data_IF_407107106863
#
_entry.id   IF_407107106863
#
_cell.length_a   1.000
_cell.length_b   1.000
_cell.length_c   1.000
_cell.angle_alpha   90.00
_cell.angle_beta   90.00
_cell.angle_gamma   90.00
#
_symmetry.space_group_name_H-M   'P 1'
#
loop_
_entity.id
_entity.type
_entity.pdbx_description
1 polymer ?
#
# COMPACT_ATOMS: atom_id res chain seq x y z
N UNK A 1 14.22 -18.60 -0.34
CA UNK A 1 13.58 -17.29 -0.48
C UNK A 1 13.37 -17.15 -1.67
N UNK A 2 14.11 -17.24 -2.55
CA UNK A 2 14.18 -17.22 -4.18
C UNK A 2 12.40 -17.75 -4.65
N UNK A 3 11.97 -18.94 -3.83
CA UNK A 3 10.93 -19.36 -4.66
C UNK A 3 9.35 -18.37 -4.54
N UNK A 4 9.62 -17.93 -3.30
CA UNK A 4 8.80 -16.97 -2.52
C UNK A 4 8.73 -15.80 -4.00
N UNK A 5 10.12 -15.39 -4.85
CA UNK A 5 9.56 -14.33 -5.29
C UNK A 5 9.00 -14.64 -6.80
N UNK A 6 8.75 -15.53 -7.14
CA UNK A 6 7.95 -16.57 -8.39
C UNK A 6 6.26 -16.37 -7.32
N UNK A 7 6.18 -16.56 -6.25
CA UNK A 7 5.27 -16.93 -5.63
C UNK A 7 4.31 -15.32 -5.74
N UNK A 8 5.33 -14.64 -5.49
CA UNK A 8 4.75 -13.01 -5.53
C UNK A 8 4.32 -12.77 -6.60
N UNK A 9 5.22 -12.95 -7.90
CA UNK A 9 4.61 -12.58 -8.97
C UNK A 9 3.41 -13.25 -9.52
N UNK A 10 2.71 -14.07 -8.96
CA UNK A 10 1.61 -14.70 -9.03
C UNK A 10 0.38 -13.94 -8.60
N UNK A 11 1.00 -14.14 -7.15
CA UNK A 11 -0.20 -13.42 -6.19
C UNK A 11 -0.33 -12.26 -6.33
N UNK A 12 0.07 -11.46 -6.30
CA UNK A 12 -0.18 -9.87 -6.96
C UNK A 12 -1.11 -9.82 -8.21
N UNK A 13 -1.43 -10.15 -8.79
CA UNK A 13 -2.31 -9.87 -10.55
C UNK A 13 -3.48 -11.15 -9.74
N UNK A 14 -3.03 -12.33 -9.15
CA UNK A 14 -4.27 -12.84 -8.32
C UNK A 14 -5.46 -11.72 -7.40
N UNK A 15 -4.72 -11.63 -6.76
CA UNK A 15 -5.28 -10.71 -5.56
C UNK A 15 -5.70 -9.70 -6.31
N UNK A 16 -5.30 -8.97 -7.37
CA UNK A 16 -5.65 -8.02 -7.68
C UNK A 16 -7.25 -8.24 -8.87
N UNK A 17 -7.05 -9.42 -9.31
CA UNK A 17 -8.24 -10.24 -9.76
C UNK A 17 -9.07 -9.99 -8.92
N UNK A 18 -9.04 -10.75 -8.03
CA UNK A 18 -10.32 -11.07 -6.74
C UNK A 18 -10.91 -9.89 -5.88
N UNK A 19 -9.84 -8.85 -6.24
CA UNK A 19 -10.30 -7.42 -5.49
C UNK A 19 -11.27 -6.68 -6.03
N UNK A 20 -10.68 -6.99 -7.69
CA UNK A 20 -11.45 -5.92 -9.04
C UNK A 20 -13.17 -6.00 -8.60
N UNK A 21 -13.07 -7.58 -8.32
CA UNK A 21 -14.58 -7.94 -8.17
C UNK A 21 -15.40 -8.14 -6.61
N UNK A 22 -14.43 -7.80 -5.93
CA UNK A 22 -14.83 -7.12 -4.32
C UNK A 22 -14.76 -8.64 -3.84
N UNK A 23 -14.12 -9.44 -4.12
CA UNK A 23 -14.28 -11.11 -3.64
C UNK A 23 -13.22 -10.56 -2.52
N UNK A 24 -12.96 -10.29 -1.47
CA UNK A 24 -11.94 -9.67 -0.73
C UNK A 24 -12.21 -10.52 0.77
N UNK A 25 -13.46 -11.46 1.30
CA UNK A 25 -14.09 -11.94 2.28
C UNK A 25 -12.67 -13.61 2.02
N UNK A 26 -13.23 -14.07 0.54
CA UNK A 26 -12.33 -15.20 0.25
C UNK A 26 -11.21 -15.18 0.39
N UNK A 27 -10.34 -13.69 0.15
CA UNK A 27 -8.86 -13.81 0.00
C UNK A 27 -8.90 -13.72 1.71
N UNK A 28 -9.30 -13.04 2.58
CA UNK A 28 -8.94 -12.97 3.60
C UNK A 28 -9.38 -14.35 5.06
N UNK A 29 -10.07 -14.93 4.23
CA UNK A 29 -10.43 -16.30 4.87
C UNK A 29 -9.16 -17.47 4.43
N UNK A 30 -8.65 -17.61 3.27
CA UNK A 30 -7.65 -17.83 2.70
C UNK A 30 -6.21 -17.39 3.49
N UNK A 31 -6.11 -15.89 4.21
CA UNK A 31 -4.84 -15.91 4.53
C UNK A 31 -5.11 -15.91 5.72
N UNK A 32 -6.38 -15.79 6.69
CA UNK A 32 -6.50 -16.57 7.91
C UNK A 32 -5.80 -18.34 8.07
N UNK A 33 -6.15 -18.71 7.06
CA UNK A 33 -5.73 -20.14 7.37
C UNK A 33 -4.17 -20.41 7.00
N UNK A 34 -3.45 -19.12 6.08
CA UNK A 34 -2.15 -19.45 5.81
C UNK A 34 -1.65 -19.20 7.19
N UNK A 35 -2.21 -18.01 7.96
CA UNK A 35 -1.44 -17.51 9.06
C UNK A 35 -1.36 -18.50 10.31
N UNK A 36 -2.30 -19.25 10.64
CA UNK A 36 -2.87 -20.17 11.32
C UNK A 36 -1.28 -21.40 10.82
N UNK A 37 -1.39 -22.27 9.78
CA UNK A 37 -0.92 -23.18 9.12
C UNK A 37 0.69 -22.40 9.66
N UNK A 38 1.26 -21.25 9.03
CA UNK A 38 2.17 -20.45 8.86
C UNK A 38 2.80 -20.66 10.49
N UNK A 39 2.47 -20.21 11.23
CA UNK A 39 2.57 -20.34 12.79
C UNK A 39 2.75 -21.63 13.59
N UNK A 40 2.03 -22.65 13.04
CA UNK A 40 2.24 -24.24 13.66
C UNK A 40 3.33 -24.36 12.84
N UNK A 41 3.39 -24.80 11.92
CA UNK A 41 4.53 -25.09 11.20
C UNK A 41 5.60 -24.32 11.46
N UNK A 42 5.90 -23.03 11.35
CA UNK A 42 7.26 -22.61 12.08
C UNK A 42 7.58 -22.82 13.46
N UNK A 43 6.59 -23.43 14.78
CA UNK A 43 6.86 -24.13 15.76
C UNK A 43 7.26 -25.23 15.62
N UNK A 44 6.95 -26.07 14.40
CA UNK A 44 7.14 -27.19 14.33
C UNK A 44 8.44 -27.94 13.65
N UNK A 45 8.82 -26.93 13.01
CA UNK A 45 9.78 -27.20 11.62
C UNK A 45 11.08 -26.48 12.63
N UNK A 46 10.78 -25.32 12.83
CA UNK A 46 12.04 -24.26 13.45
C UNK A 46 12.53 -24.60 14.86
N UNK A 47 11.57 -25.49 15.96
CA UNK A 47 11.56 -25.61 17.44
C UNK A 47 11.42 -26.72 17.36
N UNK A 48 10.68 -27.77 17.32
CA UNK A 48 10.41 -29.40 17.61
C UNK A 48 11.49 -29.79 16.79
N UNK A 49 11.25 -29.89 15.14
CA UNK A 49 12.10 -30.85 14.32
C UNK A 49 13.25 -30.11 14.83
N UNK A 50 14.26 -29.18 15.24
CA UNK A 50 15.04 -27.90 14.69
C UNK A 50 15.43 -27.65 13.55
N UNK A 51 15.00 -27.40 12.77
CA UNK A 51 15.40 -27.57 11.12
C UNK A 51 16.10 -26.18 11.41
N UNK A 52 15.98 -24.94 12.20
CA UNK A 52 16.75 -23.72 12.58
C UNK A 52 16.13 -22.76 11.19
N UNK A 53 17.26 -22.13 10.74
CA UNK A 53 16.56 -20.98 9.75
C UNK A 53 16.23 -21.38 7.96
N UNK A 54 16.48 -22.63 8.11
CA UNK A 54 16.16 -23.77 6.95
C UNK A 54 14.60 -23.89 7.16
N UNK A 55 14.21 -24.43 8.24
CA UNK A 55 12.94 -24.27 8.37
C UNK A 55 12.14 -23.69 8.18
N UNK A 56 12.70 -22.18 8.96
CA UNK A 56 11.78 -20.77 8.54
C UNK A 56 11.80 -20.22 7.09
N UNK A 57 12.73 -20.71 6.14
CA UNK A 57 12.85 -20.48 4.93
C UNK A 57 11.50 -21.89 4.35
N UNK A 58 11.50 -22.92 4.54
CA UNK A 58 10.89 -23.55 4.04
C UNK A 58 9.30 -23.25 4.35
N UNK A 59 8.58 -22.84 5.52
CA UNK A 59 7.64 -22.54 5.69
C UNK A 59 7.01 -21.23 5.20
N UNK A 60 8.05 -20.25 5.15
CA UNK A 60 7.72 -19.21 4.34
C UNK A 60 7.38 -19.21 3.16
N UNK A 61 7.74 -20.31 2.51
CA UNK A 61 8.08 -20.20 0.56
C UNK A 61 6.40 -21.15 0.90
N UNK A 62 6.56 -22.13 1.80
CA UNK A 62 5.27 -22.89 1.71
C UNK A 62 3.94 -22.11 2.05
N UNK A 63 4.28 -21.41 2.77
CA UNK A 63 2.87 -20.05 3.19
C UNK A 63 2.54 -19.52 1.34
N UNK A 64 3.38 -19.08 1.29
CA UNK A 64 3.13 -18.09 -0.40
C UNK A 64 2.54 -18.48 -1.28
N UNK A 65 3.26 -20.19 -1.56
CA UNK A 65 2.72 -20.58 -2.32
C UNK A 65 1.43 -21.27 -2.34
N UNK A 66 1.15 -21.84 -0.80
CA UNK A 66 -0.50 -22.18 -0.06
C UNK A 66 -1.47 -21.26 -0.61
N UNK A 67 -1.46 -19.38 -0.38
CA UNK A 67 -1.54 -18.93 -0.99
C UNK A 67 -2.17 -18.52 -2.00
N UNK A 68 -1.48 -18.69 -3.47
CA UNK A 68 -1.24 -18.73 -4.82
C UNK A 68 -2.10 -20.14 -5.50
N UNK A 69 -2.07 -21.33 -4.86
CA UNK A 69 -2.59 -22.07 -5.14
C UNK A 69 -4.47 -22.52 -4.39
N UNK A 70 -4.18 -21.88 -3.61
CA UNK A 70 -5.75 -21.84 -2.97
C UNK A 70 -6.78 -20.60 -3.68
N UNK A 71 -6.07 -19.75 -4.31
CA UNK A 71 -6.55 -18.93 -4.95
C UNK A 71 -7.36 -18.91 -6.38
N UNK A 72 -5.57 -19.81 -6.81
CA UNK A 72 -6.32 -20.13 -8.61
C UNK A 72 -7.41 -21.53 -8.07
N UNK A 73 -7.79 -22.32 -6.91
CA UNK A 73 -8.37 -23.12 -6.93
C UNK A 73 -10.13 -22.32 -6.53
N UNK A 74 -10.11 -21.73 -5.97
CA UNK A 74 -10.95 -20.84 -6.11
C UNK A 74 -11.46 -20.06 -7.40
N UNK A 75 -10.73 -19.72 -8.31
CA UNK A 75 -10.44 -19.01 -10.00
C UNK A 75 -11.34 -20.21 -10.52
N UNK A 76 -10.50 -20.81 -10.12
CA UNK A 76 -11.00 -22.49 -11.21
C UNK A 76 -12.22 -23.51 -10.94
N UNK A 77 -12.72 -22.72 -9.34
CA UNK A 77 -14.26 -23.36 -9.37
C UNK A 77 -14.90 -23.01 -9.73
N UNK A 78 -14.90 -21.61 -10.85
CA UNK A 78 -16.15 -21.13 -11.11
C UNK A 78 -16.88 -19.82 -10.43
N UNK A 79 -16.09 -19.95 -9.38
CA UNK A 79 -16.71 -18.91 -8.46
C UNK A 79 -16.51 -16.90 -9.00
N UNK A 80 -15.91 -17.11 -9.89
CA UNK A 80 -15.32 -15.69 -10.97
C UNK A 80 -16.62 -15.53 -11.64
N UNK A 81 -17.69 -16.35 -12.23
CA UNK A 81 -18.29 -16.34 -13.28
C UNK A 81 -17.95 -15.92 -14.72
N UNK A 82 -18.01 -14.91 -15.24
CA UNK A 82 -18.13 -14.22 -16.52
C UNK A 82 -16.14 -13.40 -16.86
N UNK A 83 -15.63 -13.55 -15.55
CA UNK A 83 -14.58 -12.57 -15.30
C UNK A 83 -13.63 -13.74 -15.25
N UNK A 84 -13.65 -15.25 -15.36
CA UNK A 84 -12.74 -15.53 -15.75
C UNK A 84 -13.14 -16.61 -16.96
N UNK A 85 -12.50 -16.46 -18.23
CA UNK A 85 -12.67 -16.84 -19.73
C UNK A 85 -11.86 -18.07 -19.87
N UNK A 86 -10.85 -18.30 -18.64
CA UNK A 86 -9.34 -19.51 -19.11
C UNK A 86 -8.38 -18.54 -20.11
N UNK A 87 -7.68 -19.75 -20.35
CA UNK A 87 -6.20 -19.27 -20.94
C UNK A 87 -6.68 -18.69 -22.22
N UNK A 88 -5.99 -17.57 -22.30
CA UNK A 88 -6.10 -17.42 -24.06
C UNK A 88 -5.27 -16.42 -24.33
N UNK A 89 -4.60 -16.63 -25.64
CA UNK A 89 -3.44 -15.83 -26.09
C UNK A 89 -3.94 -14.55 -26.12
N UNK A 90 -5.14 -13.68 -25.98
CA UNK A 90 -5.60 -12.63 -25.49
C UNK A 90 -4.98 -12.11 -25.10
N UNK A 91 -4.49 -12.67 -23.85
CA UNK A 91 -3.85 -12.30 -22.58
C UNK A 91 -2.64 -11.66 -22.95
N UNK A 92 -1.74 -11.50 -24.06
CA UNK A 92 -0.82 -11.13 -24.76
C UNK A 92 -0.65 -10.07 -25.86
N UNK A 93 -2.26 -9.44 -25.61
CA UNK A 93 -2.10 -8.19 -26.53
C UNK A 93 -2.25 -6.90 -25.60
N UNK A 94 -1.60 -5.90 -25.85
CA UNK A 94 -1.44 -4.34 -25.21
C UNK A 94 -0.62 -4.79 -24.25
N UNK A 95 0.12 -5.69 -24.13
CA UNK A 95 1.37 -6.32 -22.94
C UNK A 95 2.25 -4.59 -22.27
N UNK A 96 2.23 -3.81 -23.49
CA UNK A 96 3.53 -2.78 -23.42
C UNK A 96 2.43 -1.97 -21.98
N UNK A 97 1.01 -1.23 -22.60
CA UNK A 97 0.30 -0.26 -21.60
C UNK A 97 0.58 -1.00 -20.55
N UNK A 98 0.07 -2.53 -20.11
CA UNK A 98 -0.36 -2.92 -18.90
C UNK A 98 1.46 -2.30 -17.84
N UNK A 99 2.52 -3.04 -19.16
CA UNK A 99 3.83 -2.77 -18.30
C UNK A 99 3.84 -1.27 -17.87
N UNK A 100 3.59 -0.28 -18.85
CA UNK A 100 4.16 1.31 -18.53
C UNK A 100 3.43 1.57 -17.17
N UNK A 101 1.93 1.55 -17.21
CA UNK A 101 1.22 1.78 -16.30
C UNK A 101 1.80 1.29 -14.51
N UNK A 102 1.67 -0.22 -14.56
CA UNK A 102 2.54 -1.20 -13.42
C UNK A 102 4.14 -0.48 -13.05
N UNK A 103 4.82 0.21 -14.23
CA UNK A 103 6.39 0.43 -14.17
C UNK A 103 5.86 1.76 -12.82
N UNK A 104 4.95 2.35 -13.63
CA UNK A 104 4.50 4.09 -13.22
C UNK A 104 3.84 3.66 -11.56
N UNK A 105 3.19 3.11 -11.19
CA UNK A 105 3.00 2.55 -9.81
C UNK A 105 4.18 1.74 -8.97
N UNK A 106 4.97 0.86 -9.55
CA UNK A 106 6.28 0.48 -8.70
C UNK A 106 7.30 1.38 -8.21
N UNK A 107 7.45 2.35 -9.28
CA UNK A 107 8.30 3.91 -9.09
C UNK A 107 7.89 4.62 -8.55
N UNK A 108 5.99 4.56 -8.15
CA UNK A 108 5.41 6.21 -7.13
C UNK A 108 5.87 4.89 -5.53
N UNK A 109 5.24 3.64 -5.24
CA UNK A 109 5.74 3.20 -4.58
C UNK A 109 7.10 2.65 -3.90
N UNK A 110 7.72 2.54 -4.57
CA UNK A 110 9.49 2.66 -4.34
C UNK A 110 9.99 3.82 -3.42
N UNK A 111 9.46 4.82 -4.54
CA UNK A 111 9.86 6.10 -4.09
C UNK A 111 9.44 6.87 -2.53
N UNK A 112 8.67 6.01 -2.33
CA UNK A 112 7.63 6.01 -1.22
C UNK A 112 8.52 5.53 -0.02
N UNK A 113 8.70 4.00 -0.28
CA UNK A 113 9.32 2.98 0.62
C UNK A 113 10.71 3.60 0.58
N UNK A 114 11.80 4.20 -0.75
CA UNK A 114 12.78 4.72 -0.09
C UNK A 114 13.34 5.65 0.32
N UNK A 115 12.06 6.37 0.37
CA UNK A 115 12.11 7.74 1.38
C UNK A 115 12.91 7.95 2.37
N UNK A 116 11.52 6.35 3.51
CA UNK A 116 11.34 6.31 5.04
C UNK A 116 12.83 5.50 5.15
N UNK A 117 13.58 4.59 4.27
CA UNK A 117 14.72 3.52 4.58
C UNK A 117 15.87 4.30 4.52
N UNK A 118 15.86 5.63 3.31
CA UNK A 118 16.94 6.81 3.32
C UNK A 118 17.11 7.48 4.53
N UNK A 119 15.94 8.02 5.25
CA UNK A 119 15.86 9.39 6.24
C UNK A 119 16.69 7.72 7.54
N UNK A 120 15.99 6.83 8.06
CA UNK A 120 16.38 5.79 9.27
C UNK A 120 17.93 5.14 8.83
N UNK A 121 18.79 5.25 7.39
CA UNK A 121 19.45 5.02 7.07
C UNK A 121 21.02 6.46 7.78
N UNK A 122 20.14 7.68 7.69
CA UNK A 122 20.77 9.07 7.69
C UNK A 122 20.99 8.82 9.78
N UNK A 123 19.72 8.47 10.22
CA UNK A 123 19.42 8.24 11.60
C UNK A 123 20.60 7.76 12.26
N UNK A 124 21.27 6.40 11.47
CA UNK A 124 22.32 5.54 11.72
C UNK A 124 23.86 6.68 11.84
N UNK A 125 23.86 7.54 11.37
CA UNK A 125 24.98 8.32 11.12
C UNK A 125 25.39 9.77 11.82
N UNK A 126 24.10 9.66 13.37
CA UNK A 126 24.03 10.65 14.49
C UNK A 126 24.86 9.99 15.63
N UNK A 127 25.38 10.93 15.94
CA UNK A 127 26.72 10.74 17.31
C UNK A 127 26.43 9.71 18.26
N UNK A 128 25.01 9.42 18.88
CA UNK A 128 24.04 8.36 19.39
C UNK A 128 23.18 7.14 18.49
N UNK A 129 23.99 6.60 17.57
CA UNK A 129 23.91 6.23 16.35
C UNK A 129 22.65 4.30 17.32
N UNK A 130 23.26 4.38 18.12
CA UNK A 130 22.61 3.18 18.52
C UNK A 130 21.28 3.02 19.17
N UNK A 131 21.42 4.07 19.75
CA UNK A 131 20.16 4.52 20.74
C UNK A 131 19.18 4.90 19.65
N UNK A 132 19.42 5.72 19.05
CA UNK A 132 19.24 6.27 18.15
C UNK A 132 17.86 5.37 17.23
N UNK A 133 18.86 4.46 16.46
CA UNK A 133 18.23 3.68 15.56
C UNK A 133 17.30 2.53 16.37
N UNK A 134 17.51 2.11 17.41
CA UNK A 134 16.74 1.27 17.97
C UNK A 134 15.73 1.95 18.46
N UNK A 135 16.04 3.38 18.78
CA UNK A 135 14.28 3.89 18.89
C UNK A 135 13.57 4.03 17.74
N UNK A 136 13.94 4.10 16.93
CA UNK A 136 13.76 4.55 15.05
C UNK A 136 13.09 3.11 14.86
N UNK A 137 13.86 2.27 15.20
CA UNK A 137 13.42 0.77 14.52
C UNK A 137 11.77 0.47 15.54
N UNK A 138 11.95 0.76 16.79
CA UNK A 138 10.15 0.34 18.10
C UNK A 138 9.63 1.39 17.24
N UNK A 139 9.91 2.48 16.98
CA UNK A 139 8.38 3.05 16.30
C UNK A 139 8.20 2.54 14.76
N UNK A 140 9.10 2.69 14.02
CA UNK A 140 9.40 2.01 13.06
C UNK A 140 7.82 0.70 12.80
N UNK A 141 8.48 -0.26 13.61
CA UNK A 141 7.82 -1.37 13.67
C UNK A 141 6.51 -1.20 13.82
N UNK A 142 6.12 -0.30 15.06
CA UNK A 142 4.19 0.19 15.63
C UNK A 142 3.86 0.83 14.21
N UNK A 143 4.76 1.85 13.09
CA UNK A 143 4.42 2.45 12.19
C UNK A 143 3.83 1.46 11.14
N UNK A 144 4.55 0.26 10.85
CA UNK A 144 4.57 -0.99 10.17
C UNK A 144 2.95 -1.63 10.36
N UNK A 145 2.16 -1.62 11.75
CA UNK A 145 1.38 -2.37 11.88
C UNK A 145 0.24 -1.33 11.30
N UNK A 146 0.30 0.12 11.78
CA UNK A 146 -0.67 1.00 11.47
C UNK A 146 -0.56 1.00 9.73
N UNK A 147 0.35 1.20 9.07
CA UNK A 147 0.59 0.94 7.84
C UNK A 147 -0.25 -0.35 6.96
N UNK A 148 -0.31 -1.65 7.29
CA UNK A 148 -0.87 -2.35 7.14
C UNK A 148 -2.62 -1.71 6.82
N UNK A 149 -3.36 -1.26 7.82
CA UNK A 149 -4.49 -0.58 7.90
C UNK A 149 -4.99 0.33 6.65
N UNK A 150 -3.42 1.16 6.44
CA UNK A 150 -3.87 2.32 5.51
C UNK A 150 -3.96 1.40 3.67
N UNK A 151 -2.68 0.54 4.27
CA UNK A 151 -3.12 -0.65 2.65
C UNK A 151 -4.31 -0.83 2.60
N UNK A 152 -5.38 -1.26 3.32
CA UNK A 152 -6.42 -1.67 3.11
C UNK A 152 -7.27 -0.71 2.60
N UNK A 153 -6.82 0.61 3.18
CA UNK A 153 -7.78 1.61 2.76
C UNK A 153 -7.39 2.39 1.31
N UNK A 154 -6.00 2.25 1.11
CA UNK A 154 -5.38 2.04 -0.46
C UNK A 154 -5.98 1.06 -1.38
N UNK A 155 -5.74 -0.45 -0.87
CA UNK A 155 -6.86 -1.26 -2.12
C UNK A 155 -8.11 -0.80 -2.63
N UNK A 156 -8.76 -0.58 -1.25
CA UNK A 156 -10.46 -0.68 -0.96
C UNK A 156 -10.62 0.38 -2.34
N UNK A 157 -10.28 1.48 -1.80
CA UNK A 157 -10.79 2.99 -2.79
C UNK A 157 -10.14 2.64 -3.76
N UNK A 158 -8.96 2.21 -4.59
CA UNK A 158 -8.28 1.77 -5.38
C UNK A 158 -9.67 1.28 -6.63
N UNK A 159 -10.01 -0.17 -5.94
CA UNK A 159 -10.94 -0.58 -6.45
C UNK A 159 -12.36 -0.03 -7.34
N UNK A 160 -12.63 0.71 -5.71
CA UNK A 160 -14.23 1.91 -5.77
C UNK A 160 -14.22 2.59 -6.45
N UNK A 161 -13.02 3.61 -6.57
CA UNK A 161 -12.91 4.54 -7.98
C UNK A 161 -12.60 3.59 -9.39
N UNK A 162 -11.84 2.85 -9.44
CA UNK A 162 -11.49 2.29 -10.79
C UNK A 162 -12.89 1.58 -11.17
N UNK A 163 -13.39 0.93 -10.56
CA UNK A 163 -15.22 0.78 -10.53
C UNK A 163 -15.82 1.62 -11.07
N UNK A 164 -16.22 2.78 -10.01
CA UNK A 164 -17.25 3.79 -10.97
C UNK A 164 -16.89 4.15 -11.54
N UNK A 165 -15.18 4.40 -12.35
CA UNK A 165 -15.01 5.59 -13.35
C UNK A 165 -15.23 4.23 -14.39
N UNK A 166 -15.07 3.23 -14.48
CA UNK A 166 -15.31 2.26 -15.49
C UNK A 166 -16.70 2.16 -16.23
N UNK A 167 -17.92 2.11 -14.97
CA UNK A 167 -19.26 1.98 -14.71
C UNK A 167 -19.79 3.25 -15.13
N UNK A 168 -18.93 4.63 -15.56
CA UNK A 168 -19.29 5.95 -15.82
C UNK A 168 -20.38 6.77 -14.78
N UNK A 169 -19.44 6.69 -13.67
CA UNK A 169 -20.59 7.02 -12.04
C UNK A 169 -19.53 8.14 -11.63
N UNK A 170 -19.50 9.30 -12.42
CA UNK A 170 -18.15 9.97 -11.70
C UNK A 170 -18.72 10.53 -10.01
N UNK A 171 -19.94 10.86 -10.10
CA UNK A 171 -20.79 11.34 -8.62
C UNK A 171 -20.18 10.27 -7.21
N UNK A 172 -20.52 8.80 -7.69
CA UNK A 172 -20.05 7.86 -7.01
C UNK A 172 -18.97 7.51 -6.50
N UNK A 173 -17.93 7.92 -7.58
CA UNK A 173 -16.30 8.03 -7.40
C UNK A 173 -16.00 8.94 -6.36
N UNK A 174 -16.53 10.12 -6.99
CA UNK A 174 -16.41 11.33 -5.83
C UNK A 174 -16.70 10.92 -4.64
N UNK A 175 -17.83 10.83 -4.73
CA UNK A 175 -18.08 10.50 -3.12
C UNK A 175 -17.66 9.06 -2.34
N UNK A 176 -17.09 8.07 -2.94
CA UNK A 176 -16.16 6.78 -2.62
C UNK A 176 -14.92 7.94 -2.39
N UNK A 177 -14.21 8.60 -2.46
CA UNK A 177 -12.84 9.12 -2.15
C UNK A 177 -13.33 9.96 -1.33
N UNK A 178 -14.46 10.61 -0.91
CA UNK A 178 -14.74 11.71 0.53
C UNK A 178 -14.97 10.40 1.50
N UNK A 179 -15.87 9.62 1.55
CA UNK A 179 -15.91 8.65 2.36
C UNK A 179 -14.90 7.78 2.98
N UNK A 180 -13.92 7.25 2.00
CA UNK A 180 -12.75 6.34 2.43
C UNK A 180 -11.87 7.63 3.19
N UNK A 181 -11.80 8.39 2.49
CA UNK A 181 -10.60 9.63 3.18
C UNK A 181 -11.33 10.11 4.44
N UNK A 182 -12.78 10.13 4.86
CA UNK A 182 -13.13 10.67 6.35
C UNK A 182 -12.81 9.35 6.99
N UNK A 183 -13.22 8.31 6.39
CA UNK A 183 -13.01 7.08 7.48
C UNK A 183 -11.33 6.33 7.67
N UNK A 184 -10.39 6.44 6.60
CA UNK A 184 -9.17 6.51 7.20
C UNK A 184 -8.89 7.07 7.95
N UNK A 185 -9.08 8.81 7.67
CA UNK A 185 -8.58 9.96 8.78
C UNK A 185 -8.69 9.29 10.31
N UNK A 186 -10.70 9.41 10.42
CA UNK A 186 -10.78 8.77 11.59
C UNK A 186 -10.14 7.38 12.35
N UNK A 187 -9.51 6.25 11.29
CA UNK A 187 -8.87 5.51 11.86
C UNK A 187 -7.58 5.27 12.54
N UNK A 188 -7.00 6.55 12.10
CA UNK A 188 -5.89 6.95 11.87
C UNK A 188 -5.67 8.01 12.93
N UNK A 189 -6.90 8.68 13.12
CA UNK A 189 -6.88 9.81 14.85
C UNK A 189 -7.19 8.23 15.84
N UNK A 190 -8.08 7.08 15.57
CA UNK A 190 -8.42 6.09 16.39
C UNK A 190 -7.30 5.20 16.98
N UNK A 191 -6.65 4.67 16.09
CA UNK A 191 -5.11 4.33 16.45
C UNK A 191 -3.73 5.00 16.80
N UNK A 192 -3.78 6.63 16.62
CA UNK A 192 -3.12 7.70 17.15
C UNK A 192 -3.46 7.57 18.52
N UNK A 193 -4.88 7.76 18.97
CA UNK A 193 -4.85 7.71 20.05
C UNK A 193 -4.65 6.48 20.99
N UNK A 194 -4.99 5.18 20.67
CA UNK A 194 -4.90 4.24 21.51
C UNK A 194 -2.97 4.17 21.61
N UNK A 195 -2.59 4.60 20.49
CA UNK A 195 -0.74 4.89 21.08
C UNK A 195 -0.48 5.36 22.25
N UNK A 196 -0.95 6.97 22.09
CA UNK A 196 -0.85 8.27 23.03
C UNK A 196 -1.41 7.67 24.61
N UNK A 197 -2.52 6.97 24.44
CA UNK A 197 -3.31 6.20 25.94
C UNK A 197 -1.73 5.24 26.42
N UNK A 198 -1.45 4.37 25.18
CA UNK A 198 -0.46 3.16 26.00
C UNK A 198 0.77 3.87 26.18
N UNK A 199 1.66 4.90 25.57
CA UNK A 199 2.77 5.86 25.38
C UNK A 199 3.38 5.16 26.84
N UNK A 200 3.11 5.19 28.00
CA UNK A 200 4.19 4.36 29.37
C UNK A 200 4.47 3.25 29.06
N UNK A 201 3.10 2.14 28.53
CA UNK A 201 3.38 1.22 28.55
C UNK A 201 4.16 0.45 27.45
N UNK A 202 4.62 0.49 26.62
CA UNK A 202 4.31 -0.46 25.85
C UNK A 202 6.26 -0.33 25.13
N UNK A 203 7.25 0.59 25.59
CA UNK A 203 8.76 0.50 25.10
C UNK A 203 9.25 -0.18 26.15
N UNK A 204 9.14 -0.87 26.85
CA UNK A 204 9.52 -1.92 27.45
C UNK A 204 9.61 -3.43 27.24
N UNK A 205 8.63 -3.47 26.40
CA UNK A 205 8.00 -5.00 25.85
C UNK A 205 8.99 -5.12 24.89
N UNK A 206 9.91 -4.08 23.83
CA UNK A 206 10.97 -4.30 23.07
C UNK A 206 11.95 -4.46 23.26
N UNK A 207 12.50 -3.35 24.73
CA UNK A 207 13.41 -3.50 25.31
C UNK A 207 13.95 -3.20 26.48
N UNK A 208 15.21 -3.62 27.02
CA UNK A 208 15.15 -3.67 28.40
C UNK A 208 16.29 -2.10 28.75
N UNK A 209 16.96 -1.43 27.61
CA UNK A 209 17.91 -0.36 27.38
C UNK A 209 16.43 1.09 27.86
N UNK A 210 16.83 1.44 28.93
CA UNK A 210 16.21 2.40 29.81
C UNK A 210 16.52 3.84 29.24
N UNK A 211 17.64 4.35 28.13
CA UNK A 211 17.41 4.80 27.34
C UNK A 211 16.86 5.07 25.96
N UNK A 212 17.26 3.98 25.44
CA UNK A 212 16.05 3.89 24.64
C UNK A 212 14.86 3.59 24.53
N UNK A 213 14.08 3.12 25.71
CA UNK A 213 12.64 3.54 26.54
C UNK A 213 12.42 5.22 26.01
N UNK A 214 13.20 5.78 27.13
CA UNK A 214 12.86 6.76 27.42
C UNK A 214 12.63 8.13 26.37
N UNK A 215 13.70 7.42 24.68
CA UNK A 215 13.91 8.12 23.98
C UNK A 215 12.34 8.05 22.87
N UNK A 216 12.34 6.43 22.79
CA UNK A 216 10.98 6.06 22.52
C UNK A 216 9.83 6.84 23.20
N UNK A 217 9.69 7.31 24.65
CA UNK A 217 8.62 7.78 25.06
C UNK A 217 8.69 9.05 24.65
N UNK A 218 9.79 9.81 24.62
CA UNK A 218 9.85 11.27 23.97
C UNK A 218 9.28 11.12 22.29
N UNK A 219 9.05 10.21 21.42
CA UNK A 219 8.98 10.13 20.28
C UNK A 219 7.71 9.73 19.41
N UNK A 220 7.20 8.94 20.66
CA UNK A 220 5.43 8.64 20.66
C UNK A 220 4.86 9.69 20.22
N UNK A 221 4.91 10.78 20.35
CA UNK A 221 3.68 12.12 20.30
C UNK A 221 4.21 12.25 18.71
N UNK A 222 5.19 12.22 18.33
CA UNK A 222 5.45 12.23 16.51
C UNK A 222 5.02 11.27 15.95
N UNK A 223 5.33 10.13 16.15
CA UNK A 223 5.10 8.91 15.98
C UNK A 223 3.54 8.71 15.85
N UNK A 224 2.37 9.31 16.77
CA UNK A 224 1.01 9.65 16.64
C UNK A 224 0.63 10.77 15.65
N UNK A 225 1.36 11.65 15.78
CA UNK A 225 0.83 12.61 14.42
C UNK A 225 0.96 11.64 13.23
N UNK A 226 2.32 10.77 13.02
CA UNK A 226 2.78 9.96 11.98
C UNK A 226 2.28 8.85 11.10
N UNK A 227 0.96 8.35 12.30
CA UNK A 227 0.44 7.47 12.06
C UNK A 227 -1.01 8.15 11.38
N UNK A 228 -1.68 9.25 11.97
CA UNK A 228 -2.81 10.02 11.23
C UNK A 228 -2.41 10.51 9.58
N UNK A 229 -1.36 11.09 9.49
CA UNK A 229 -1.10 10.98 8.25
C UNK A 229 -0.72 10.11 7.33
N UNK A 230 0.09 9.38 7.78
CA UNK A 230 0.42 7.85 7.73
C UNK A 230 -1.28 6.67 6.68
N UNK A 231 -2.01 7.33 7.51
CA UNK A 231 -3.60 6.43 7.11
C UNK A 231 -4.11 7.13 5.85
N UNK A 232 -4.27 8.44 6.17
CA UNK A 232 -4.73 9.55 5.12
C UNK A 232 -3.79 9.30 3.63
N UNK A 233 -3.01 8.99 3.51
CA UNK A 233 -2.00 9.44 2.59
C UNK A 233 -1.77 8.15 1.66
N UNK A 234 -1.62 7.14 2.07
CA UNK A 234 -2.10 5.53 1.09
C UNK A 234 -3.14 5.99 0.54
N UNK A 235 -4.61 6.06 1.40
CA UNK A 235 -5.71 6.38 0.62
C UNK A 235 -6.01 7.34 -0.35
N UNK A 236 -5.11 8.29 -0.22
CA UNK A 236 -5.45 9.43 -1.48
C UNK A 236 -4.43 8.65 -2.61
N UNK A 237 -3.50 8.18 -2.39
CA UNK A 237 -2.69 7.49 -3.50
C UNK A 237 -3.28 5.87 -4.08
N UNK A 238 -4.24 5.69 -3.38
CA UNK A 238 -5.10 4.70 -4.11
C UNK A 238 -6.05 5.37 -4.84
N UNK A 239 -6.70 6.70 -4.57
CA UNK A 239 -7.62 7.34 -5.73
C UNK A 239 -6.80 7.63 -6.60
N UNK A 240 -5.32 7.85 -6.77
CA UNK A 240 -4.64 7.99 -7.86
C UNK A 240 -4.31 6.83 -8.61
N UNK A 241 -4.12 5.44 -8.18
CA UNK A 241 -4.03 4.22 -8.82
C UNK A 241 -5.71 3.61 -9.50
N UNK A 242 -6.52 4.34 -8.57
CA UNK A 242 -7.78 3.93 -9.43
C UNK A 242 -8.39 4.55 -10.50
N UNK A 243 -7.94 6.06 -10.34
CA UNK A 243 -7.86 6.94 -11.66
C UNK A 243 -7.09 6.98 -12.53
N UNK A 244 -5.67 5.77 -12.24
CA UNK A 244 -4.55 5.96 -13.24
C UNK A 244 -3.48 6.97 -13.28
N UNK A 245 -3.37 8.50 -12.11
CA UNK A 245 -3.05 8.99 -11.93
C UNK A 245 -1.24 8.79 -11.70
N UNK A 246 -1.09 7.21 -11.42
CA UNK A 246 0.54 7.17 -10.93
C UNK A 246 1.78 7.55 -11.50
N UNK A 247 1.81 7.73 -12.70
CA UNK A 247 3.11 8.34 -12.99
C UNK A 247 2.93 10.28 -12.41
N UNK A 248 1.82 10.61 -12.62
CA UNK A 248 1.89 12.00 -11.64
C UNK A 248 1.97 12.20 -10.90
N UNK A 249 1.85 11.19 -9.71
CA UNK A 249 2.06 10.88 -8.32
C UNK A 249 3.73 11.26 -7.89
N UNK A 250 3.89 9.79 -9.39
CA UNK A 250 5.43 9.29 -8.93
C UNK A 250 6.19 11.05 -9.10
N UNK A 251 5.70 12.09 -9.81
CA UNK A 251 6.79 13.01 -9.95
C UNK A 251 6.75 14.04 -8.35
N UNK A 252 5.30 14.13 -8.25
CA UNK A 252 5.06 14.84 -6.75
C UNK A 252 6.01 14.22 -5.78
N UNK A 253 5.95 12.65 -5.84
CA UNK A 253 6.66 12.09 -4.82
C UNK A 253 8.18 12.19 -4.83
N UNK A 254 8.71 12.04 -6.36
CA UNK A 254 10.35 13.12 -6.20
C UNK A 254 10.57 14.39 -5.70
N UNK A 255 9.33 15.40 -6.04
CA UNK A 255 10.02 16.36 -5.51
C UNK A 255 9.57 16.66 -4.00
N UNK A 256 8.34 16.26 -3.75
CA UNK A 256 8.36 16.37 -1.96
C UNK A 256 8.78 15.80 -1.12
N UNK A 257 9.48 14.86 -1.26
CA UNK A 257 10.21 13.39 -0.43
C UNK A 257 12.02 13.97 -0.79
N UNK A 258 12.15 13.87 -2.17
CA UNK A 258 13.76 13.94 -2.69
C UNK A 258 13.98 15.55 -2.28
N UNK A 259 13.74 16.46 -2.99
CA UNK A 259 13.98 17.57 -2.99
C UNK A 259 13.42 18.56 -1.79
N UNK A 260 12.16 17.97 -1.10
CA UNK A 260 12.07 18.68 -0.04
C UNK A 260 12.23 17.80 1.62
N UNK A 261 11.69 16.67 1.66
CA UNK A 261 11.73 15.90 2.69
C UNK A 261 13.06 15.57 3.21
N UNK A 262 13.96 15.77 2.50
CA UNK A 262 15.13 14.46 2.74
C UNK A 262 16.13 16.18 3.01
N UNK A 263 16.36 16.86 2.33
CA UNK A 263 16.84 18.15 3.02
C UNK A 263 16.43 18.69 4.16
N UNK A 264 14.91 18.55 4.30
CA UNK A 264 14.85 19.39 5.47
C UNK A 264 15.49 18.26 6.92
N UNK A 265 14.66 16.90 6.72
CA UNK A 265 15.57 15.97 7.29
C UNK A 265 17.26 16.11 7.93
N UNK A 266 18.01 16.17 7.13
CA UNK A 266 19.46 16.47 7.39
C UNK A 266 19.60 17.42 7.60
N UNK A 267 18.85 19.03 7.47
CA UNK A 267 19.59 20.22 7.98
C UNK A 267 19.14 19.97 9.31
N UNK A 268 17.65 19.29 9.50
CA UNK A 268 17.18 19.54 11.24
C UNK A 268 17.88 18.61 11.79
N UNK A 269 18.36 17.61 11.80
CA UNK A 269 18.73 16.13 12.72
C UNK A 269 20.63 16.74 12.32
N UNK A 270 20.99 16.97 11.44
CA UNK A 270 22.61 17.21 11.38
C UNK A 270 22.98 18.48 11.86
N UNK A 271 22.32 19.77 10.78
CA UNK A 271 22.72 21.44 11.32
C UNK A 271 22.73 21.81 12.42
N UNK A 272 21.40 21.65 12.89
CA UNK A 272 20.83 22.30 13.88
C UNK A 272 20.63 21.38 15.23
N UNK A 273 21.12 20.12 15.26
CA UNK A 273 21.64 18.98 16.30
C UNK A 273 20.07 18.49 16.52
N UNK A 274 19.29 18.99 16.38
CA UNK A 274 18.11 17.97 16.83
C UNK A 274 17.98 16.57 16.94
N UNK A 275 18.68 15.77 15.99
CA UNK A 275 18.99 14.48 16.06
C UNK A 275 18.18 13.61 15.42
N UNK A 276 17.61 12.41 15.63
CA UNK A 276 16.39 11.71 15.52
C UNK A 276 15.21 12.21 14.96
N UNK A 277 14.95 13.20 16.05
CA UNK A 277 13.38 14.03 15.99
C UNK A 277 13.94 14.90 14.59
N UNK A 278 14.97 15.77 14.40
CA UNK A 278 15.10 16.22 13.16
C UNK A 278 14.56 15.45 11.84
N UNK A 279 15.50 14.11 11.79
CA UNK A 279 15.18 13.79 10.23
C UNK A 279 13.91 13.32 10.85
N UNK A 280 13.04 12.87 11.61
CA UNK A 280 11.75 12.28 11.65
C UNK A 280 10.55 13.55 11.02
N UNK A 281 11.11 14.75 11.77
CA UNK A 281 10.59 15.68 11.07
C UNK A 281 10.54 16.34 9.61
N UNK A 282 11.53 15.65 9.12
CA UNK A 282 11.93 15.65 7.72
C UNK A 282 11.46 14.76 7.00
N UNK A 283 10.80 13.58 7.36
CA UNK A 283 9.88 12.48 6.94
C UNK A 283 8.69 13.13 7.27
N UNK A 284 7.98 13.53 7.88
CA UNK A 284 6.53 14.03 8.30
C UNK A 284 6.57 15.47 7.26
N UNK A 285 7.28 16.33 6.67
CA UNK A 285 7.24 17.03 6.28
C UNK A 285 6.89 17.19 4.63
N UNK A 286 7.75 16.02 4.13
CA UNK A 286 7.90 15.63 2.61
C UNK A 286 6.75 14.66 2.49
N UNK A 287 6.17 13.68 3.63
CA UNK A 287 4.77 13.06 3.37
C UNK A 287 2.92 14.23 3.51
N UNK A 288 3.60 15.56 4.59
CA UNK A 288 2.50 16.29 4.43
C UNK A 288 2.16 17.36 3.31
N UNK A 289 3.24 17.58 2.90
CA UNK A 289 3.39 18.47 1.82
C UNK A 289 3.01 17.38 -0.01
N UNK A 290 2.89 16.57 0.06
CA UNK A 290 2.84 15.34 -1.01
C UNK A 290 1.24 15.48 -0.57
N UNK A 291 0.82 15.08 0.42
CA UNK A 291 -0.16 14.19 1.32
C UNK A 291 -1.56 15.92 0.74
N UNK A 292 -0.49 17.22 0.45
CA UNK A 292 -1.74 18.38 0.42
C UNK A 292 -1.72 17.99 -0.59
N UNK A 293 -0.93 18.56 -1.50
CA UNK A 293 -0.50 18.19 -2.79
C UNK A 293 -1.77 17.36 -3.98
N UNK A 294 -1.49 15.81 -2.99
CA UNK A 294 -2.82 14.71 -3.48
C UNK A 294 -4.19 15.79 -3.44
N UNK A 295 -4.33 16.02 -2.07
CA UNK A 295 -5.72 16.38 -1.24
C UNK A 295 -5.81 17.71 -2.78
N UNK A 296 -4.73 18.56 -2.95
CA UNK A 296 -5.58 19.69 -3.97
C UNK A 296 -5.78 19.13 -5.63
N UNK A 297 -5.28 18.42 -5.72
CA UNK A 297 -5.34 17.04 -7.20
C UNK A 297 -6.46 17.11 -7.24
N UNK A 298 -7.19 16.13 -5.79
CA UNK A 298 -8.72 15.60 -6.27
C UNK A 298 -9.49 16.54 -5.89
N UNK A 299 -9.56 17.58 -5.36
CA UNK A 299 -10.25 18.56 -5.15
C UNK A 299 -10.87 19.58 -6.62
N UNK A 300 -9.10 19.58 -7.70
CA UNK A 300 -9.25 20.41 -9.03
C UNK A 300 -10.07 19.17 -10.16
N UNK A 301 -10.06 17.95 -9.63
CA UNK A 301 -10.40 17.01 -10.66
C UNK A 301 -11.71 17.28 -10.98
N UNK A 302 -11.75 17.18 -12.00
CA UNK A 302 -13.16 17.09 -13.09
C UNK A 302 -13.21 15.75 -13.21
N UNK A 303 -14.32 15.28 -12.37
CA UNK A 303 -14.16 13.71 -12.35
C UNK A 303 -15.46 13.11 -13.69
N UNK A 304 -16.39 14.39 -14.66
CA UNK A 304 -16.51 13.42 -15.58
C UNK A 304 -15.78 13.74 -16.81
N UNK A 305 -14.76 14.19 -17.03
CA UNK A 305 -13.63 14.24 -18.21
C UNK A 305 -12.85 12.71 -17.59
N UNK A 306 -12.65 12.37 -16.34
CA UNK A 306 -11.97 10.96 -15.91
C UNK A 306 -12.88 10.28 -16.81
N UNK A 307 -14.18 9.93 -16.03
CA UNK A 307 -14.77 8.89 -16.75
C UNK A 307 -15.04 8.93 -18.11
N UNK A 308 -15.10 10.28 -18.98
CA UNK A 308 -14.62 10.43 -20.61
C UNK A 308 -13.50 9.36 -20.92
N UNK A 309 -12.53 9.68 -20.50
CA UNK A 309 -10.86 9.23 -20.64
C UNK A 309 -10.94 8.00 -20.26
N UNK A 310 -11.38 7.45 -19.16
CA UNK A 310 -11.35 5.87 -18.83
C UNK A 310 -12.77 5.48 -20.20
N UNK A 311 -13.99 5.52 -20.27
CA UNK A 311 -14.55 5.16 -21.23
C UNK A 311 -13.67 4.81 -22.64
N UNK A 312 -12.61 6.00 -23.26
CA UNK A 312 -11.36 5.30 -24.22
C UNK A 312 -10.86 4.80 -23.94
N UNK A 313 -10.27 4.19 -22.99
CA UNK A 313 -8.74 3.38 -22.86
C UNK A 313 -9.93 2.01 -22.41
N UNK A 314 -11.19 1.64 -21.98
CA UNK A 314 -11.92 0.65 -22.24
C UNK A 314 -12.12 0.11 -23.42
N UNK A 315 -12.55 0.87 -24.01
CA UNK A 315 -12.79 0.79 -25.61
C UNK A 315 -11.19 0.34 -26.61
N UNK A 316 -10.24 1.05 -25.95
CA UNK A 316 -9.14 0.77 -26.77
C UNK A 316 -8.42 -0.68 -26.14
N UNK A 317 -8.75 -1.16 -25.03
CA UNK A 317 -7.90 -2.29 -24.32
C UNK A 317 -9.05 -3.43 -24.36
N UNK A 318 -10.16 -3.09 -24.36
CA UNK A 318 -11.55 -4.16 -24.82
C UNK A 318 -11.16 -4.76 -26.08
N UNK A 319 -10.76 -4.43 -26.90
CA UNK A 319 -11.03 -4.75 -28.31
C UNK A 319 -12.44 -4.25 -28.86
N UNK A 320 -12.26 -3.75 -30.25
CA UNK A 320 -13.52 -3.63 -30.53
C UNK A 320 -14.52 -4.72 -30.39
N UNK A 321 -15.61 -4.84 -29.39
CA UNK A 321 -16.43 -5.83 -29.81
C UNK A 321 -17.69 -4.93 -30.46
N UNK A 322 -17.62 -5.55 -32.49
CA UNK A 322 -18.21 -5.35 -33.33
C UNK A 322 -19.44 -5.22 -32.85
N UNK A 323 -20.23 -4.62 -32.12
CA UNK A 323 -21.72 -4.10 -32.13
C UNK A 323 -21.39 -3.51 -33.44
N UNK A 324 -21.64 -3.87 -34.81
CA UNK A 324 -22.54 -3.72 -36.20
C UNK A 324 -24.05 -2.88 -35.03
N UNK A 325 -24.06 -1.45 -35.15
CA UNK A 325 -25.24 -0.70 -34.86
C UNK A 325 -25.92 -1.31 -36.52
N UNK A 326 -27.23 -2.10 -35.71
CA UNK A 326 -28.26 -2.43 -36.35
C UNK A 326 -29.15 -1.17 -37.02
N UNK A 327 -28.51 -0.13 -37.37
CA UNK A 327 -29.07 1.08 -38.17
C UNK A 327 -29.93 1.13 -39.49
N UNK A 328 -30.45 -0.41 -39.43
CA UNK A 328 -31.46 -0.38 -40.93
C UNK A 328 -32.58 -1.66 -39.48
N UNK A 329 -33.66 -0.34 -39.47
CA UNK A 329 -35.14 -0.79 -39.42
C UNK A 329 -35.99 0.01 -38.79
N UNK A 330 -35.83 1.17 -39.47
CA UNK A 330 -37.18 2.30 -39.27
C UNK A 330 -37.12 2.93 -40.83
N UNK A 331 -37.36 1.99 -41.64
CA UNK A 331 -37.88 2.18 -43.05
C UNK A 331 -38.66 0.94 -43.47
N UNK A 332 -39.48 1.17 -43.18
CA UNK A 332 -40.74 0.52 -43.62
C UNK A 332 -42.39 0.16 -43.19
#
# INVERSE_FOLDING_TARGET
MIPQLFAYALNFPIQKFLQAQSKIMVTAVIAGFALVGHTLFSWLLMLKLRWGLVGAAVVLNSSWWFLVVAKLVYIFSGACGEAWSGFSMKAFQNLWEFVKLSFASAVMLCLEIWYFMALILFAGYLKNAEVAVDAIAICMNIQGWTVMVAIGFNAAISVRVSNELGAGHPRSAKFSVIVASITSLLSGIFLSMILLVCRSWYPPFFTNNEQVQQLVYHLTPILATTIVIGCLQPTLSGVAIGAGWQAYVAYVNIACYYLFGIPIGLILGFFFDIGVKGIWFGMLAGTTVQTGVLIMMILRTNWNKEVSLVGHRIKQWGGDSGAKENDEDLIN
#
